data_IF_558239005652
#
_entry.id   IF_558239005652
#
_cell.length_a   1.000
_cell.length_b   1.000
_cell.length_c   1.000
_cell.angle_alpha   90.00
_cell.angle_beta   90.00
_cell.angle_gamma   90.00
#
_symmetry.space_group_name_H-M   'P 1'
#
loop_
_entity.id
_entity.type
_entity.pdbx_description
1 polymer ?
#
# COMPACT_ATOMS: atom_id res chain seq x y z
N UNK A 1 -22.07 -52.65 12.39
CA UNK A 1 -20.57 -52.73 12.00
C UNK A 1 -20.84 -53.42 10.86
N UNK A 2 -21.01 -52.06 9.60
CA UNK A 2 -21.65 -52.34 8.07
C UNK A 2 -20.11 -53.01 7.16
N UNK A 3 -19.21 -52.19 7.74
CA UNK A 3 -18.17 -51.51 6.73
C UNK A 3 -16.48 -52.95 7.06
N UNK A 4 -17.20 -54.00 7.98
CA UNK A 4 -15.93 -55.48 8.65
C UNK A 4 -15.63 -55.82 6.79
N UNK A 5 -17.02 -56.24 6.51
CA UNK A 5 -17.11 -57.49 5.21
C UNK A 5 -16.47 -56.87 3.94
N UNK A 6 -16.62 -55.42 3.39
CA UNK A 6 -16.41 -54.74 2.23
C UNK A 6 -14.51 -54.20 2.73
N UNK A 7 -14.45 -53.84 4.13
CA UNK A 7 -13.09 -53.74 4.00
C UNK A 7 -12.07 -54.95 3.90
N UNK A 8 -13.04 -56.13 4.85
CA UNK A 8 -12.01 -57.35 4.42
C UNK A 8 -12.02 -58.28 3.17
N UNK A 9 -12.87 -57.87 1.67
CA UNK A 9 -12.68 -58.27 0.71
C UNK A 9 -12.12 -57.12 0.16
N UNK A 10 -11.77 -56.02 0.48
CA UNK A 10 -10.86 -54.62 -0.37
C UNK A 10 -9.18 -55.22 0.19
N UNK A 11 -9.40 -55.36 1.09
CA UNK A 11 -7.81 -55.45 2.01
C UNK A 11 -7.44 -57.48 1.22
N UNK A 12 -8.31 -58.48 1.10
CA UNK A 12 -7.57 -59.32 0.30
C UNK A 12 -7.84 -59.28 -1.31
N UNK A 13 -8.29 -58.52 -1.91
CA UNK A 13 -7.71 -57.96 -2.90
C UNK A 13 -6.87 -57.81 -3.58
N UNK A 14 -6.53 -56.58 -2.65
CA UNK A 14 -5.05 -55.85 -2.47
C UNK A 14 -4.10 -56.77 -2.08
N UNK A 15 -4.07 -57.79 -1.19
CA UNK A 15 -3.18 -58.43 -0.88
C UNK A 15 -3.31 -60.22 -2.08
N UNK A 16 -4.13 -60.49 -2.82
CA UNK A 16 -4.16 -60.99 -3.41
C UNK A 16 -3.38 -60.83 -5.12
N UNK A 17 -3.45 -59.55 -5.02
CA UNK A 17 -2.80 -58.29 -6.32
C UNK A 17 -1.59 -57.65 -5.54
N UNK A 18 -0.74 -58.01 -5.15
CA UNK A 18 0.03 -57.01 -4.55
C UNK A 18 0.84 -56.12 -5.01
N UNK A 19 1.52 -56.94 -6.57
CA UNK A 19 2.25 -56.23 -7.26
C UNK A 19 1.49 -55.14 -8.49
N UNK A 20 0.25 -55.80 -8.33
CA UNK A 20 -0.48 -54.54 -9.29
C UNK A 20 -0.86 -53.29 -8.79
N UNK A 21 -1.50 -53.94 -7.07
CA UNK A 21 -2.08 -52.65 -6.41
C UNK A 21 -0.48 -51.36 -6.08
N UNK A 22 0.72 -52.33 -6.05
CA UNK A 22 1.94 -51.21 -5.36
C UNK A 22 2.11 -50.10 -6.97
N UNK A 23 1.76 -50.82 -8.25
CA UNK A 23 2.31 -50.45 -9.43
C UNK A 23 1.37 -49.19 -9.80
N UNK A 24 -0.27 -49.47 -9.49
CA UNK A 24 -1.20 -48.73 -9.69
C UNK A 24 -0.50 -47.62 -8.49
N UNK A 25 -0.02 -47.26 -7.32
CA UNK A 25 -0.02 -46.65 -6.62
C UNK A 25 1.00 -45.67 -6.79
N UNK A 26 2.23 -46.39 -7.28
CA UNK A 26 3.57 -46.21 -7.51
C UNK A 26 2.96 -44.68 -8.95
N UNK A 27 2.07 -45.56 -9.90
CA UNK A 27 1.69 -44.80 -10.79
C UNK A 27 0.86 -43.47 -10.70
N UNK A 28 0.00 -43.57 -9.46
CA UNK A 28 -0.91 -42.54 -8.82
C UNK A 28 0.38 -41.31 -8.36
N UNK A 29 1.21 -41.78 -7.81
CA UNK A 29 2.37 -40.83 -7.30
C UNK A 29 3.07 -40.46 -8.08
N UNK A 30 3.60 -40.79 -9.47
CA UNK A 30 4.24 -40.28 -10.23
C UNK A 30 3.44 -38.95 -11.15
N UNK A 31 2.25 -39.92 -11.23
CA UNK A 31 1.65 -38.65 -11.68
C UNK A 31 1.01 -37.03 -10.80
N UNK A 32 1.06 -37.84 -9.74
CA UNK A 32 0.67 -36.41 -8.82
C UNK A 32 2.05 -35.67 -8.48
N UNK A 33 3.40 -35.93 -8.67
CA UNK A 33 4.48 -35.45 -8.62
C UNK A 33 4.77 -34.72 -9.91
N UNK A 34 4.61 -35.45 -10.70
CA UNK A 34 4.42 -34.87 -12.84
C UNK A 34 3.85 -33.83 -12.57
N UNK A 35 2.63 -33.74 -12.01
CA UNK A 35 1.47 -32.51 -12.43
C UNK A 35 2.29 -31.45 -11.24
N UNK A 36 2.32 -31.55 -9.81
CA UNK A 36 3.16 -30.66 -9.15
C UNK A 36 3.67 -29.98 -9.76
N UNK A 37 5.17 -30.42 -10.63
CA UNK A 37 6.25 -29.96 -11.04
C UNK A 37 6.08 -29.62 -12.55
N UNK A 38 4.77 -30.01 -12.74
CA UNK A 38 4.65 -29.40 -14.59
C UNK A 38 3.86 -27.98 -14.43
N UNK A 39 2.96 -27.88 -13.50
CA UNK A 39 1.82 -26.86 -12.69
C UNK A 39 2.25 -26.81 -11.41
N UNK A 40 3.07 -26.36 -11.16
CA UNK A 40 3.78 -25.48 -9.41
C UNK A 40 2.31 -25.08 -9.45
N UNK A 41 1.93 -24.95 -7.80
CA UNK A 41 1.07 -24.12 -7.89
C UNK A 41 1.19 -22.31 -7.41
N UNK A 42 0.51 -21.40 -7.61
CA UNK A 42 0.96 -20.50 -8.10
C UNK A 42 0.74 -19.83 -6.87
N UNK A 43 2.12 -19.72 -5.92
CA UNK A 43 2.01 -18.85 -4.75
C UNK A 43 1.84 -17.57 -4.88
N UNK A 44 0.28 -16.57 -4.94
CA UNK A 44 0.38 -15.53 -4.95
C UNK A 44 0.32 -15.11 -3.60
N UNK A 45 1.37 -14.46 -2.82
CA UNK A 45 1.47 -13.38 -1.31
C UNK A 45 1.23 -12.54 -1.82
N UNK A 46 -0.41 -11.99 -1.85
CA UNK A 46 -0.42 -10.08 -2.10
C UNK A 46 -1.57 -9.82 -1.09
N UNK A 47 -1.65 -8.42 -0.56
CA UNK A 47 -3.03 -8.20 0.40
C UNK A 47 -3.87 -8.08 -0.74
N UNK A 48 -3.76 -8.18 -1.84
CA UNK A 48 -5.21 -8.20 -3.05
C UNK A 48 -5.79 -9.86 -3.10
N UNK A 49 -4.79 -11.16 -3.26
CA UNK A 49 -5.02 -12.23 -3.55
C UNK A 49 -3.98 -12.85 -2.18
N UNK A 50 -4.75 -13.79 -1.75
CA UNK A 50 -3.41 -14.65 -1.29
C UNK A 50 -3.69 -14.82 0.64
N UNK A 51 -3.92 -13.47 0.87
CA UNK A 51 -3.91 -12.99 2.57
C UNK A 51 -5.56 -12.67 2.87
N UNK A 52 -6.38 -12.35 2.50
CA UNK A 52 -7.69 -11.93 1.98
C UNK A 52 -8.57 -13.07 1.41
N UNK A 53 -9.89 -12.96 1.84
CA UNK A 53 -11.04 -13.48 1.49
C UNK A 53 -11.97 -12.77 0.50
N UNK A 54 -12.25 -13.43 -0.61
CA UNK A 54 -12.82 -13.00 -2.09
C UNK A 54 -13.65 -11.79 -1.51
N UNK A 55 -14.34 -11.73 -0.25
CA UNK A 55 -15.32 -10.92 -0.06
C UNK A 55 -15.15 -10.01 1.30
N UNK A 56 -13.97 -9.97 1.02
CA UNK A 56 -13.68 -8.97 2.59
C UNK A 56 -14.06 -7.72 2.31
N UNK A 57 -14.11 -7.30 3.62
CA UNK A 57 -14.67 -5.63 3.12
C UNK A 57 -13.53 -4.28 2.88
N UNK A 58 -12.77 -4.97 3.22
CA UNK A 58 -11.11 -4.47 2.97
C UNK A 58 -11.03 -4.44 1.12
N UNK A 59 -11.38 -5.13 0.12
CA UNK A 59 -11.18 -5.37 -1.14
C UNK A 59 -12.76 -4.36 -1.47
N UNK A 60 -13.61 -4.30 -0.59
CA UNK A 60 -14.79 -3.34 -1.31
C UNK A 60 -14.40 -1.15 -1.00
N UNK A 61 -13.84 -1.43 0.13
CA UNK A 61 -12.70 -0.48 0.54
C UNK A 61 -12.04 0.11 -0.47
N UNK A 62 -11.49 -0.77 -0.58
CA UNK A 62 -9.83 -0.56 -2.54
C UNK A 62 -11.03 -0.25 -3.37
N UNK A 63 -11.91 -1.10 -3.67
CA UNK A 63 -12.39 -0.77 -5.07
C UNK A 63 -13.08 -0.17 -4.86
N UNK A 64 -13.90 1.42 -4.60
CA UNK A 64 -14.18 2.27 -3.72
C UNK A 64 -13.53 3.67 -3.79
N UNK A 65 -12.42 3.05 -3.50
CA UNK A 65 -11.17 4.23 -3.55
C UNK A 65 -10.65 4.30 -4.97
N UNK A 66 -10.73 3.07 -5.64
CA UNK A 66 -10.36 3.11 -7.02
C UNK A 66 -11.50 3.92 -8.13
N UNK A 67 -12.47 3.41 -7.52
CA UNK A 67 -13.72 4.08 -8.12
C UNK A 67 -13.76 5.61 -8.16
N UNK A 68 -12.98 5.89 -7.24
CA UNK A 68 -13.38 7.91 -6.22
C UNK A 68 -12.29 8.23 -7.25
N UNK A 69 -11.29 7.61 -7.50
CA UNK A 69 -9.89 8.04 -8.07
C UNK A 69 -9.98 8.39 -9.34
N UNK A 70 -10.93 7.29 -10.04
CA UNK A 70 -11.23 7.77 -11.82
C UNK A 70 -10.98 6.08 -12.35
N UNK A 71 -10.66 5.29 -11.47
CA UNK A 71 -10.59 3.92 -11.33
C UNK A 71 -9.66 3.05 -12.48
N UNK A 72 -8.55 4.03 -12.30
CA UNK A 72 -6.86 3.99 -13.18
C UNK A 72 -5.89 3.04 -12.20
N UNK A 73 -6.42 1.52 -12.14
CA UNK A 73 -4.93 0.68 -11.74
C UNK A 73 -5.21 0.37 -9.98
N UNK A 74 -4.34 -0.30 -9.53
CA UNK A 74 -4.18 -0.62 -8.22
C UNK A 74 -3.55 0.64 -7.24
N UNK A 75 -4.12 0.86 -6.28
CA UNK A 75 -3.19 1.41 -5.20
C UNK A 75 -2.28 1.46 -5.00
N UNK A 76 -0.99 2.41 -4.61
CA UNK A 76 -0.21 1.69 -4.19
C UNK A 76 0.02 3.25 -2.82
N UNK A 77 0.49 3.14 -1.71
CA UNK A 77 0.53 4.05 -0.37
C UNK A 77 1.83 4.31 -0.12
N UNK A 78 2.21 5.08 0.42
CA UNK A 78 3.24 5.22 1.46
C UNK A 78 2.95 6.55 2.30
N UNK A 79 2.89 6.73 3.74
CA UNK A 79 2.83 7.02 4.55
C UNK A 79 4.11 7.70 5.72
N UNK A 80 4.35 8.62 5.30
CA UNK A 80 5.40 9.49 6.55
C UNK A 80 4.82 10.32 7.62
N UNK A 81 5.04 9.97 8.64
CA UNK A 81 4.46 10.18 10.19
C UNK A 81 5.78 11.01 10.80
N UNK A 82 5.77 12.53 10.23
CA UNK A 82 7.04 13.10 11.37
C UNK A 82 6.58 13.78 12.69
N UNK A 83 7.06 13.48 13.53
CA UNK A 83 7.09 13.72 15.09
C UNK A 83 7.87 14.91 15.58
N UNK A 84 7.79 15.98 16.05
CA UNK A 84 8.95 16.97 16.59
C UNK A 84 9.78 15.75 17.44
N UNK A 85 11.28 17.03 17.28
CA UNK A 85 12.45 16.52 18.21
C UNK A 85 12.26 16.32 19.20
N UNK A 86 11.46 17.30 20.27
CA UNK A 86 10.92 17.54 21.60
C UNK A 86 9.71 17.05 21.72
N UNK A 87 9.66 16.37 22.67
CA UNK A 87 8.43 15.51 23.04
C UNK A 87 7.48 16.72 22.92
N UNK A 88 7.57 17.69 23.95
CA UNK A 88 6.24 18.78 23.67
C UNK A 88 6.28 19.58 23.12
N UNK A 89 7.05 19.63 22.01
CA UNK A 89 7.51 20.27 20.40
C UNK A 89 6.13 20.48 19.68
N UNK A 90 6.17 21.07 18.58
CA UNK A 90 5.30 20.98 17.09
C UNK A 90 5.65 20.50 16.37
N UNK A 91 5.12 20.03 15.04
CA UNK A 91 5.29 19.60 13.60
C UNK A 91 4.44 21.11 13.03
N UNK A 92 3.67 22.00 13.62
CA UNK A 92 3.57 23.32 12.84
C UNK A 92 3.95 24.55 13.86
N UNK A 93 4.06 25.92 12.98
CA UNK A 93 4.80 26.98 13.49
C UNK A 93 5.98 26.74 13.72
N UNK A 94 7.14 25.88 13.73
CA UNK A 94 8.37 25.73 13.91
C UNK A 94 9.18 25.14 12.60
N UNK A 95 10.46 24.94 12.76
CA UNK A 95 11.10 24.61 11.63
C UNK A 95 11.18 23.22 11.35
N UNK A 96 10.64 22.28 12.37
CA UNK A 96 10.04 21.12 11.88
C UNK A 96 8.97 21.21 10.20
N UNK A 97 8.10 21.88 10.21
CA UNK A 97 7.66 22.07 9.15
C UNK A 97 8.11 22.55 7.93
N UNK A 98 8.95 23.02 8.33
CA UNK A 98 9.57 23.66 6.99
C UNK A 98 10.60 22.90 6.25
N UNK A 99 11.56 21.89 7.06
CA UNK A 99 11.81 20.66 7.10
C UNK A 99 10.84 19.79 6.14
N UNK A 100 10.40 19.18 6.94
CA UNK A 100 9.11 18.75 6.07
C UNK A 100 8.57 18.83 4.74
N UNK A 101 8.37 19.98 4.54
CA UNK A 101 8.25 21.11 3.28
C UNK A 101 9.61 19.84 1.93
N UNK A 102 10.66 21.14 2.91
CA UNK A 102 11.44 20.65 2.29
C UNK A 102 12.31 19.07 1.95
N UNK A 103 12.06 18.66 2.89
CA UNK A 103 12.07 16.88 2.86
C UNK A 103 11.09 16.42 1.29
N UNK A 104 10.22 16.57 1.77
CA UNK A 104 8.91 16.13 0.36
C UNK A 104 9.30 16.37 -0.83
N UNK A 105 10.05 17.96 -1.20
CA UNK A 105 9.71 18.56 -1.93
C UNK A 105 10.88 18.31 -3.06
N UNK A 106 12.49 17.29 -2.16
CA UNK A 106 13.33 16.71 -2.60
C UNK A 106 12.95 15.48 -3.21
N UNK A 107 12.32 14.95 -2.16
CA UNK A 107 12.56 13.11 -1.90
C UNK A 107 11.67 12.67 -3.49
N UNK A 108 10.95 13.57 -3.77
CA UNK A 108 9.95 13.46 -5.19
C UNK A 108 10.67 13.62 -6.13
N UNK A 109 11.81 14.31 -6.02
CA UNK A 109 12.80 14.76 -7.38
C UNK A 109 13.47 13.80 -7.43
N UNK A 110 13.73 13.15 -6.63
CA UNK A 110 15.33 12.24 -6.03
C UNK A 110 15.02 10.71 -7.87
N UNK A 111 15.81 10.54 -8.43
CA UNK A 111 15.97 9.37 -9.20
C UNK A 111 15.74 8.03 -8.57
N UNK A 112 14.80 7.79 -9.42
CA UNK A 112 14.67 5.76 -8.82
C UNK A 112 15.20 5.49 -10.05
N UNK A 113 15.23 5.17 -11.11
CA UNK A 113 16.14 4.94 -12.07
C UNK A 113 16.22 5.72 -13.51
N UNK A 114 17.38 5.02 -14.34
CA UNK A 114 17.17 5.92 -15.53
C UNK A 114 16.96 4.49 -16.38
N UNK A 115 16.10 5.26 -17.30
CA UNK A 115 14.87 5.10 -18.17
C UNK A 115 16.25 5.03 -19.83
N UNK A 116 16.16 4.15 -20.43
CA UNK A 116 17.47 3.86 -21.53
C UNK A 116 16.78 4.28 -22.58
N UNK A 117 15.13 4.00 -22.86
CA UNK A 117 14.60 4.25 -23.96
C UNK A 117 14.38 5.87 -24.08
N UNK A 118 13.58 6.69 -23.02
CA UNK A 118 13.43 7.90 -23.02
C UNK A 118 14.47 8.51 -22.88
N UNK A 119 15.95 7.97 -22.22
CA UNK A 119 16.87 8.55 -22.39
C UNK A 119 16.66 9.56 -21.37
N UNK A 120 16.25 8.97 -20.33
CA UNK A 120 16.11 10.48 -18.97
C UNK A 120 15.80 9.91 -17.17
N UNK A 121 16.19 10.26 -15.91
CA UNK A 121 16.05 9.62 -15.00
C UNK A 121 14.33 9.76 -14.65
N UNK A 122 13.83 8.70 -14.68
CA UNK A 122 12.51 8.40 -13.86
C UNK A 122 12.39 8.54 -12.83
N UNK A 123 11.45 9.92 -11.52
CA UNK A 123 11.50 9.59 -10.39
C UNK A 123 10.00 9.51 -9.84
N UNK A 124 9.49 9.74 -8.41
CA UNK A 124 8.70 10.08 -8.15
C UNK A 124 7.11 10.81 -9.33
N UNK A 125 7.61 12.06 -9.24
CA UNK A 125 6.36 12.79 -10.27
C UNK A 125 6.20 12.27 -11.53
N UNK A 126 6.86 11.42 -12.36
CA UNK A 126 6.73 10.65 -13.76
C UNK A 126 5.83 9.40 -13.03
N UNK A 127 5.69 8.72 -11.49
CA UNK A 127 4.79 7.67 -11.38
C UNK A 127 3.23 7.74 -10.60
N UNK A 128 3.10 9.04 -10.11
CA UNK A 128 2.05 9.84 -9.38
C UNK A 128 1.23 10.21 -9.74
N UNK A 129 1.55 10.22 -11.26
CA UNK A 129 -0.20 10.55 -11.71
C UNK A 129 -0.63 11.95 -11.12
N UNK A 130 -2.13 11.40 -10.95
CA UNK A 130 -2.90 13.02 -10.81
C UNK A 130 -2.78 12.95 -8.91
N UNK A 131 -1.51 11.87 -8.17
CA UNK A 131 -2.03 12.74 -6.77
C UNK A 131 -0.59 12.42 -6.61
N UNK A 132 0.17 14.08 -7.39
CA UNK A 132 1.40 13.72 -7.36
C UNK A 132 1.56 15.56 -6.08
N UNK A 133 0.51 15.83 -5.69
CA UNK A 133 0.44 17.11 -5.23
C UNK A 133 -0.38 17.17 -4.84
N UNK A 134 -0.96 16.24 -3.52
CA UNK A 134 -1.55 15.88 -2.76
C UNK A 134 -1.45 16.30 -1.10
N UNK A 135 -0.38 16.52 -1.18
CA UNK A 135 0.12 17.18 0.12
C UNK A 135 1.00 19.06 -0.20
N UNK A 136 0.91 18.67 -1.60
CA UNK A 136 1.23 20.31 -1.61
C UNK A 136 0.22 21.83 -1.46
N UNK A 137 -1.23 20.74 -1.12
CA UNK A 137 -2.36 21.32 -0.97
C UNK A 137 -2.20 21.75 0.82
N UNK A 138 -1.91 21.14 1.18
CA UNK A 138 -1.54 21.01 2.90
C UNK A 138 -0.41 22.51 2.63
N UNK A 139 0.96 22.68 1.96
CA UNK A 139 1.78 23.47 2.64
C UNK A 139 1.40 24.83 1.97
N UNK A 140 0.64 25.05 0.78
CA UNK A 140 -0.39 26.04 -0.07
C UNK A 140 -1.18 26.82 1.03
N UNK A 141 -1.85 25.85 1.98
CA UNK A 141 -2.95 26.17 2.34
C UNK A 141 -2.10 26.49 4.41
N UNK A 142 -1.01 26.31 3.73
CA UNK A 142 0.10 27.04 5.31
C UNK A 142 0.65 27.92 5.39
N UNK A 143 1.09 28.23 4.08
CA UNK A 143 1.82 29.52 3.25
C UNK A 143 0.93 30.51 3.27
N UNK A 144 -0.42 30.15 3.23
CA UNK A 144 -1.78 31.50 3.09
C UNK A 144 -2.36 31.85 4.24
N UNK A 145 -2.54 31.00 5.31
CA UNK A 145 -2.92 30.82 6.85
C UNK A 145 -2.13 32.12 7.29
N UNK A 146 -1.95 33.42 7.17
CA UNK A 146 -1.49 34.08 7.90
C UNK A 146 -1.88 34.30 9.57
N UNK A 147 -3.12 34.26 9.21
CA UNK A 147 -3.99 34.99 10.86
C UNK A 147 -4.40 33.88 11.59
N UNK A 148 -4.03 32.49 11.16
CA UNK A 148 -4.05 31.09 11.96
C UNK A 148 -4.60 30.07 10.77
N UNK A 149 -4.48 28.76 11.67
CA UNK A 149 -5.21 28.05 10.30
C UNK A 149 -6.21 26.71 10.93
N UNK A 150 -7.36 27.64 10.79
CA UNK A 150 -8.57 26.86 11.13
C UNK A 150 -8.34 25.15 10.98
N UNK A 151 -8.70 24.57 11.80
CA UNK A 151 -8.64 22.95 12.36
C UNK A 151 -10.16 22.33 12.65
N UNK A 152 -10.80 21.38 11.86
CA UNK A 152 -10.26 20.55 11.01
C UNK A 152 -10.34 21.03 9.53
N UNK A 153 -10.69 21.79 8.70
CA UNK A 153 -11.14 22.81 7.46
C UNK A 153 -10.41 23.96 8.06
N UNK A 154 -9.40 24.26 6.99
CA UNK A 154 -8.94 25.57 6.50
C UNK A 154 -9.64 26.40 5.50
N UNK A 155 -10.41 27.40 6.14
CA UNK A 155 -10.51 28.46 5.25
C UNK A 155 -9.59 29.71 4.49
N UNK A 156 -9.50 29.79 3.42
CA UNK A 156 -8.49 30.66 3.13
C UNK A 156 -9.40 31.70 1.74
N UNK A 157 -9.56 32.72 1.61
CA UNK A 157 -9.96 33.68 0.56
C UNK A 157 -11.28 32.93 0.09
N UNK A 158 -12.26 31.49 0.87
CA UNK A 158 -12.88 31.70 0.73
C UNK A 158 -13.16 30.10 -0.39
N UNK A 159 -11.86 29.58 -0.44
CA UNK A 159 -11.80 27.69 -0.45
C UNK A 159 -11.19 26.98 0.89
N UNK A 160 -12.02 25.93 1.04
CA UNK A 160 -11.83 25.07 2.04
C UNK A 160 -10.51 23.90 1.98
N UNK A 161 -10.04 23.97 2.24
CA UNK A 161 -9.01 22.74 2.72
C UNK A 161 -9.01 21.90 4.00
N UNK A 162 -9.34 20.68 3.39
CA UNK A 162 -9.51 19.49 4.89
C UNK A 162 -7.72 19.15 5.59
N UNK A 163 -7.68 19.82 6.73
CA UNK A 163 -5.95 19.50 6.68
C UNK A 163 -6.34 18.66 7.72
N UNK A 164 -7.28 18.01 8.41
CA UNK A 164 -6.91 16.98 9.28
C UNK A 164 -6.75 15.79 8.92
N UNK A 165 -6.47 15.14 7.58
CA UNK A 165 -5.89 14.32 7.30
C UNK A 165 -4.41 14.08 7.39
N UNK A 166 -4.12 15.77 7.50
CA UNK A 166 -2.20 15.86 7.72
C UNK A 166 -2.05 16.05 9.50
N UNK A 167 -3.03 16.15 10.10
CA UNK A 167 -2.28 16.61 11.17
C UNK A 167 -3.04 15.59 12.72
N UNK A 168 -2.20 15.08 13.48
CA UNK A 168 -2.99 14.35 14.59
C UNK A 168 -2.25 15.07 15.69
N UNK A 169 -3.01 14.60 17.29
CA UNK A 169 -2.99 14.89 17.89
C UNK A 169 -2.40 16.62 18.41
N UNK A 170 -3.91 17.08 17.73
CA UNK A 170 -4.08 18.80 17.82
C UNK A 170 -4.50 19.37 18.90
N UNK A 171 -3.96 20.62 18.77
CA UNK A 171 -4.65 21.30 20.41
C UNK A 171 -4.75 22.18 19.19
N UNK A 172 -6.12 22.74 20.24
CA UNK A 172 -6.46 24.56 19.06
C UNK A 172 -6.66 25.43 20.13
N UNK A 173 -6.69 27.06 19.49
CA UNK A 173 -7.53 27.67 20.15
C UNK A 173 -9.02 28.27 20.54
N UNK A 174 -8.98 29.33 21.41
CA UNK A 174 -10.64 29.32 21.37
C UNK A 174 -11.45 29.37 19.74
N UNK A 175 -10.49 30.16 19.25
CA UNK A 175 -10.85 30.16 17.81
C UNK A 175 -11.10 29.44 16.66
N UNK A 176 -10.73 27.81 17.71
CA UNK A 176 -10.72 26.80 16.53
C UNK A 176 -9.34 27.07 15.62
N UNK A 177 -7.92 27.68 15.50
CA UNK A 177 -7.27 27.43 15.04
C UNK A 177 -6.16 26.72 15.39
N UNK A 178 -5.42 25.81 14.61
CA UNK A 178 -4.20 25.06 15.35
C UNK A 178 -3.20 25.88 15.91
N UNK A 179 -3.24 25.59 17.11
CA UNK A 179 -2.14 26.28 18.17
C UNK A 179 -0.44 24.96 17.68
N UNK A 180 -1.11 23.55 18.42
CA UNK A 180 -0.10 22.76 18.37
C UNK A 180 -0.39 21.61 17.82
N UNK A 181 0.32 20.59 16.79
CA UNK A 181 0.41 19.26 16.24
C UNK A 181 1.35 18.78 16.59
N UNK A 182 1.40 17.15 17.27
CA UNK A 182 2.43 16.28 17.58
C UNK A 182 2.63 15.28 16.20
N UNK A 183 1.71 15.43 15.65
CA UNK A 183 2.46 14.32 14.03
C UNK A 183 1.57 15.37 13.15
N UNK A 184 2.81 15.57 12.01
CA UNK A 184 2.38 15.63 10.63
C UNK A 184 2.55 14.21 9.66
N UNK A 185 1.31 14.15 8.92
CA UNK A 185 1.60 12.84 7.37
C UNK A 185 1.89 13.65 5.94
N UNK A 186 2.66 13.26 5.83
CA UNK A 186 2.75 13.36 3.89
C UNK A 186 2.43 12.03 3.63
N UNK A 187 1.27 11.73 2.37
CA UNK A 187 0.67 10.65 1.82
C UNK A 187 1.52 10.74 0.69
N UNK A 188 2.08 9.32 -0.13
CA UNK A 188 2.47 9.45 -1.08
C UNK A 188 1.36 8.44 -1.76
N UNK A 189 0.79 8.84 -3.18
CA UNK A 189 -0.48 7.59 -3.18
C UNK A 189 0.29 7.60 -5.11
N UNK A 190 0.12 6.55 -5.60
CA UNK A 190 0.18 6.06 -7.45
C UNK A 190 -1.31 5.26 -7.53
N UNK A 191 -1.51 5.24 -8.70
CA UNK A 191 -2.28 4.48 -9.25
C UNK A 191 -1.43 3.50 -10.36
N UNK A 192 -1.58 2.59 -10.42
CA UNK A 192 -0.66 1.51 -11.17
C UNK A 192 -1.47 0.14 -11.73
N UNK A 193 -1.36 -0.87 -12.75
CA UNK A 193 -1.25 -1.95 -13.04
C UNK A 193 -0.26 -2.50 -13.35
N UNK A 194 0.83 -1.42 -13.65
CA UNK A 194 2.09 -1.66 -14.37
C UNK A 194 3.17 -1.97 -13.77
N UNK A 195 3.60 -3.47 -13.44
CA UNK A 195 4.35 -4.37 -12.57
C UNK A 195 5.79 -3.25 -12.44
N UNK A 196 6.33 -2.60 -13.87
CA UNK A 196 7.26 -2.10 -13.68
C UNK A 196 7.28 -1.08 -12.37
N UNK A 197 6.41 -0.26 -13.25
CA UNK A 197 5.97 0.62 -11.91
C UNK A 197 6.04 0.85 -10.67
N UNK A 198 5.61 -0.55 -10.33
CA UNK A 198 5.02 -0.81 -8.86
C UNK A 198 6.59 -1.28 -8.04
N UNK A 199 7.58 -2.06 -9.13
CA UNK A 199 8.42 -2.16 -8.55
C UNK A 199 9.55 -1.15 -8.24
N UNK A 200 9.23 -0.34 -9.58
CA UNK A 200 10.07 1.54 -9.50
C UNK A 200 9.90 2.11 -8.09
N UNK A 201 8.39 2.33 -7.37
CA UNK A 201 7.48 2.69 -6.43
C UNK A 201 8.39 1.83 -5.36
N UNK A 202 8.41 0.62 -5.43
CA UNK A 202 9.25 -0.53 -3.96
C UNK A 202 10.40 0.44 -3.80
N UNK A 203 11.25 0.76 -5.27
CA UNK A 203 12.49 1.38 -5.05
C UNK A 203 12.72 2.83 -4.32
N UNK A 204 11.34 3.43 -4.73
CA UNK A 204 11.49 4.72 -4.09
C UNK A 204 11.42 4.60 -2.69
N UNK A 205 10.38 3.57 -2.12
CA UNK A 205 9.87 3.67 -0.62
C UNK A 205 11.47 2.80 -0.32
N UNK A 206 11.99 2.61 -0.30
CA UNK A 206 13.44 1.50 0.01
C UNK A 206 14.34 2.94 -0.10
N UNK A 207 14.75 3.80 -0.95
CA UNK A 207 15.38 5.12 -1.05
C UNK A 207 14.19 6.04 -0.06
N UNK A 208 13.69 6.01 0.33
CA UNK A 208 12.52 7.12 1.35
C UNK A 208 12.77 6.48 2.70
N UNK A 209 13.11 5.02 3.27
CA UNK A 209 13.61 4.66 4.14
C UNK A 209 14.97 4.64 4.73
N UNK A 210 15.96 5.13 3.71
CA UNK A 210 17.24 5.53 4.46
C UNK A 210 17.44 6.39 4.81
#
# INVERSE_FOLDING_TARGET
MILGPSLGRLGYFIGNHSCISIFISCLIVVASVATLCLLPPKFELGFDDGYTVPDAPSKAENRAQIRFFGDSGNPWYMAIFAVPVHKDGSVIHTTEFYEIEKFYRNIKKEPIRFDKYLNRSINYFDLCGQTCNLNELLFTTYKLSFWGMGYPVAEIFGYKSNIAKHFYNVTTDESGNIVQAKIALLVFMAFTDDDDVRRDLGEFETMVQK
#
